data_IF_910060493720
#
_entry.id   IF_910060493720
#
_cell.length_a   1.000
_cell.length_b   1.000
_cell.length_c   1.000
_cell.angle_alpha   90.00
_cell.angle_beta   90.00
_cell.angle_gamma   90.00
#
_symmetry.space_group_name_H-M   'P 1'
#
loop_
_entity.id
_entity.type
_entity.pdbx_description
1 polymer ?
#
# COMPACT_ATOMS: atom_id res chain seq x y z
N UNK A 1 1.70 17.80 46.92
CA UNK A 1 1.38 16.68 46.17
C UNK A 1 1.38 16.77 44.75
N UNK A 2 2.27 17.31 44.18
CA UNK A 2 2.30 17.77 42.30
C UNK A 2 3.35 16.81 42.20
N UNK A 3 4.57 16.44 42.86
CA UNK A 3 5.69 15.64 42.20
C UNK A 3 5.93 14.33 41.48
N UNK A 4 4.78 13.45 41.72
CA UNK A 4 4.65 11.98 41.62
C UNK A 4 4.43 11.83 39.69
N UNK A 5 3.15 12.54 39.84
CA UNK A 5 2.71 12.57 38.47
C UNK A 5 3.40 12.94 37.32
N UNK A 6 5.11 14.03 37.75
CA UNK A 6 5.84 14.61 36.61
C UNK A 6 6.80 13.46 36.45
N UNK A 7 7.21 12.57 37.67
CA UNK A 7 8.33 11.78 37.65
C UNK A 7 7.41 10.55 36.70
N UNK A 8 6.71 10.15 37.06
CA UNK A 8 6.09 8.91 36.19
C UNK A 8 5.59 8.96 34.85
N UNK A 9 5.45 10.61 34.33
CA UNK A 9 5.63 10.63 33.03
C UNK A 9 6.42 10.89 32.22
N UNK A 10 7.76 11.12 32.86
CA UNK A 10 9.37 11.59 31.99
C UNK A 10 9.78 9.73 32.31
N UNK A 11 9.43 9.03 33.46
CA UNK A 11 9.87 7.58 33.36
C UNK A 11 9.36 7.32 32.02
N UNK A 12 8.05 7.15 32.17
CA UNK A 12 7.15 6.09 30.89
C UNK A 12 7.76 7.14 29.17
N UNK A 13 8.28 7.92 29.07
CA UNK A 13 8.50 8.37 27.72
C UNK A 13 10.07 8.22 27.87
N UNK A 14 10.69 7.71 28.93
CA UNK A 14 12.27 7.59 28.63
C UNK A 14 12.13 6.27 28.27
N UNK A 15 10.97 5.47 28.51
CA UNK A 15 11.04 4.12 28.53
C UNK A 15 10.23 4.02 27.11
N UNK A 16 9.16 4.44 26.74
CA UNK A 16 9.02 4.48 25.39
C UNK A 16 9.92 4.78 24.41
N UNK A 17 11.32 5.72 24.63
CA UNK A 17 12.13 6.13 23.91
C UNK A 17 13.30 5.11 23.79
N UNK A 18 13.35 4.23 25.00
CA UNK A 18 14.80 3.15 24.89
C UNK A 18 13.86 1.81 24.09
N UNK A 19 12.32 1.97 24.38
CA UNK A 19 11.78 0.42 23.43
C UNK A 19 11.74 0.96 21.98
N UNK A 20 11.40 2.20 21.30
CA UNK A 20 11.69 2.60 20.06
C UNK A 20 12.84 2.17 19.40
N UNK A 21 13.91 2.97 20.17
CA UNK A 21 15.11 2.63 19.51
C UNK A 21 15.51 1.27 19.87
N UNK A 22 14.94 0.21 20.18
CA UNK A 22 15.15 -1.00 20.32
C UNK A 22 14.54 -1.64 19.15
N UNK A 23 13.31 -1.09 18.60
CA UNK A 23 12.27 -2.09 17.93
C UNK A 23 12.24 -1.45 16.69
N UNK A 24 13.02 0.37 16.21
CA UNK A 24 12.58 0.58 15.05
C UNK A 24 13.79 -0.33 14.01
N UNK A 25 15.14 -0.20 14.43
CA UNK A 25 15.64 -0.79 13.08
C UNK A 25 15.61 -2.61 12.61
N UNK A 26 15.17 -3.06 13.89
CA UNK A 26 14.50 -4.10 13.41
C UNK A 26 13.40 -4.22 12.61
N UNK A 27 12.09 -2.78 13.05
CA UNK A 27 11.07 -2.36 11.66
C UNK A 27 11.38 -2.35 10.80
N UNK A 28 12.44 -1.97 10.73
CA UNK A 28 13.16 -1.22 8.79
C UNK A 28 13.73 -2.43 8.52
N UNK A 29 13.99 -3.40 9.10
CA UNK A 29 14.62 -4.75 8.75
C UNK A 29 13.51 -5.16 7.86
N UNK A 30 12.19 -5.46 8.76
CA UNK A 30 11.27 -6.06 8.72
C UNK A 30 10.42 -5.49 7.07
N UNK A 31 10.44 -4.39 7.34
CA UNK A 31 9.83 -3.19 6.63
C UNK A 31 10.77 -3.20 5.13
N UNK A 32 12.00 -3.35 5.17
CA UNK A 32 12.85 -4.01 3.24
C UNK A 32 12.48 -5.40 3.09
N UNK A 33 12.36 -6.27 3.95
CA UNK A 33 12.13 -7.77 3.61
C UNK A 33 10.80 -7.39 2.97
N UNK A 34 9.60 -7.38 3.30
CA UNK A 34 8.51 -7.48 3.32
C UNK A 34 7.83 -6.02 2.34
N UNK A 35 8.15 -5.20 2.09
CA UNK A 35 8.04 -3.78 1.86
C UNK A 35 8.51 -4.44 -0.04
N UNK A 36 7.28 -5.00 -0.75
CA UNK A 36 7.07 -4.98 -1.90
C UNK A 36 7.03 -3.59 -2.70
N UNK A 37 8.19 -3.36 -3.55
CA UNK A 37 7.80 -1.73 -3.82
C UNK A 37 6.85 -1.65 -5.11
N UNK A 38 6.13 -0.64 -5.55
CA UNK A 38 4.69 -0.62 -5.80
C UNK A 38 5.41 -0.93 -7.73
N UNK A 39 5.01 -1.67 -8.37
CA UNK A 39 5.25 -1.96 -10.10
C UNK A 39 4.54 -1.15 -10.61
N UNK A 40 5.19 -0.88 -12.15
CA UNK A 40 4.26 -0.06 -13.04
C UNK A 40 3.73 -1.45 -13.84
N UNK A 41 2.82 -1.51 -14.23
CA UNK A 41 2.46 -2.78 -15.04
C UNK A 41 1.84 -2.13 -16.93
N UNK A 42 2.20 -2.85 -17.76
CA UNK A 42 1.48 -2.76 -19.10
C UNK A 42 0.14 -2.87 -19.24
N UNK A 43 -0.45 -3.02 -19.84
CA UNK A 43 -1.80 -3.46 -20.54
C UNK A 43 -1.94 -4.75 -20.44
N UNK A 44 -1.07 -5.74 -21.24
CA UNK A 44 -1.26 -6.73 -21.06
C UNK A 44 -1.09 -7.37 -19.56
N UNK A 45 -0.17 -7.14 -18.79
CA UNK A 45 0.26 -7.42 -17.75
C UNK A 45 -1.25 -6.80 -16.38
N UNK A 46 -1.70 -6.02 -16.48
CA UNK A 46 -2.70 -5.52 -16.12
C UNK A 46 -3.94 -6.31 -16.20
N UNK A 47 -4.38 -6.65 -17.25
CA UNK A 47 -5.62 -7.46 -18.20
C UNK A 47 -5.02 -9.00 -17.54
N UNK A 48 -3.80 -9.23 -17.07
CA UNK A 48 -3.73 -10.54 -16.87
C UNK A 48 -4.34 -10.76 -15.42
N UNK A 49 -4.00 -10.08 -14.84
CA UNK A 49 -3.97 -9.63 -13.63
C UNK A 49 -5.68 -9.21 -13.33
N UNK A 50 -6.25 -8.48 -13.88
CA UNK A 50 -8.05 -9.26 -13.75
C UNK A 50 -8.70 -9.93 -14.52
N UNK A 51 -7.95 -11.10 -14.89
CA UNK A 51 -8.26 -12.16 -15.51
C UNK A 51 -9.11 -12.26 -16.67
N UNK A 52 -8.83 -11.04 -17.44
CA UNK A 52 -9.31 -10.49 -18.71
C UNK A 52 -8.44 -10.28 -20.14
N UNK A 53 -9.41 -9.99 -20.92
CA UNK A 53 -8.46 -9.72 -21.99
C UNK A 53 -7.83 -8.30 -22.42
N UNK A 54 -6.81 -8.23 -22.87
CA UNK A 54 -6.48 -6.40 -23.33
C UNK A 54 -8.15 -5.49 -23.59
N UNK A 55 -8.55 -6.05 -24.76
CA UNK A 55 -9.78 -5.47 -24.88
C UNK A 55 -10.35 -5.38 -24.04
N UNK A 56 -11.42 -6.40 -23.13
CA UNK A 56 -12.25 -6.04 -21.93
C UNK A 56 -11.65 -5.19 -20.90
N UNK A 57 -10.15 -5.30 -20.48
CA UNK A 57 -9.76 -3.96 -19.75
C UNK A 57 -9.50 -2.55 -21.07
N UNK A 58 -9.87 -2.67 -21.74
CA UNK A 58 -10.10 -0.92 -22.10
C UNK A 58 -11.73 -1.16 -22.58
N UNK A 59 -12.30 -1.66 -22.91
CA UNK A 59 -13.69 -1.45 -23.58
C UNK A 59 -14.61 -1.37 -21.91
N UNK A 60 -13.95 -2.31 -21.36
CA UNK A 60 -15.22 -2.42 -19.73
C UNK A 60 -14.35 -1.54 -18.42
N UNK A 61 -13.20 -1.98 -18.31
CA UNK A 61 -12.27 -1.49 -16.55
C UNK A 61 -11.99 -0.18 -16.62
N UNK A 62 -11.54 0.35 -18.19
CA UNK A 62 -10.31 2.06 -18.33
C UNK A 62 -12.26 3.12 -17.55
N UNK A 63 -13.53 2.38 -17.70
CA UNK A 63 -14.57 3.12 -18.00
C UNK A 63 -15.41 3.31 -16.51
N UNK A 64 -14.35 2.14 -15.99
CA UNK A 64 -15.46 2.37 -14.19
C UNK A 64 -14.79 3.44 -13.27
N UNK A 65 -15.85 3.55 -12.71
CA UNK A 65 -15.43 4.69 -11.62
C UNK A 65 -13.85 4.32 -10.87
N UNK A 66 -13.44 5.19 -10.75
CA UNK A 66 -11.87 4.98 -9.80
C UNK A 66 -11.03 3.74 -10.47
N UNK A 67 -11.29 3.30 -11.53
CA UNK A 67 -10.12 2.67 -11.59
C UNK A 67 -9.05 2.96 -11.79
N UNK A 68 -7.61 2.47 -11.87
CA UNK A 68 -6.64 2.78 -11.31
C UNK A 68 -5.39 2.72 -12.27
N UNK A 69 -6.14 3.64 -13.33
CA UNK A 69 -5.13 3.88 -14.24
C UNK A 69 -4.26 5.03 -14.76
N UNK A 70 -3.10 5.03 -15.21
CA UNK A 70 -2.64 6.63 -15.72
C UNK A 70 -1.86 6.53 -16.99
N UNK A 71 -1.22 7.39 -17.17
CA UNK A 71 -0.36 8.11 -18.72
C UNK A 71 0.84 8.03 -18.05
N UNK A 72 1.88 6.99 -18.75
CA UNK A 72 3.26 7.00 -18.78
C UNK A 72 3.89 7.41 -19.91
N UNK A 73 3.68 8.71 -20.09
CA UNK A 73 4.45 9.19 -22.05
C UNK A 73 3.18 9.09 -22.49
N UNK A 74 3.42 8.21 -23.86
CA UNK A 74 2.04 7.48 -24.51
C UNK A 74 1.56 6.97 -23.89
N UNK A 75 1.69 5.70 -23.48
CA UNK A 75 1.41 4.86 -22.65
C UNK A 75 0.41 4.50 -21.94
N UNK A 76 -0.08 3.65 -21.87
CA UNK A 76 -1.14 3.42 -20.60
C UNK A 76 -0.42 2.60 -19.53
N UNK A 77 -0.52 2.68 -18.05
CA UNK A 77 0.72 2.10 -17.25
C UNK A 77 -0.24 2.05 -16.10
N UNK A 78 -0.05 0.84 -15.33
CA UNK A 78 -0.99 0.55 -13.75
C UNK A 78 -0.19 0.46 -12.56
N UNK A 79 -1.01 1.29 -11.38
CA UNK A 79 0.19 0.53 -10.36
C UNK A 79 -0.64 -0.87 -10.00
N UNK A 80 0.71 -1.73 -9.81
CA UNK A 80 -0.22 -3.40 -9.00
C UNK A 80 -0.69 -3.20 -7.99
N UNK A 81 -0.31 -2.18 -6.92
CA UNK A 81 -0.85 -2.00 -5.70
C UNK A 81 -2.51 -1.46 -5.93
N UNK A 82 -2.37 -0.24 -6.57
CA UNK A 82 -3.55 0.55 -6.96
C UNK A 82 -4.53 -0.42 -7.43
N UNK A 83 -4.36 -1.47 -8.69
CA UNK A 83 -5.26 -2.71 -9.07
C UNK A 83 -5.74 -3.57 -8.08
N UNK A 84 -4.34 -4.28 -7.30
CA UNK A 84 -5.00 -5.28 -6.09
C UNK A 84 -6.00 -4.17 -5.14
N UNK A 85 -5.89 -3.25 -4.66
CA UNK A 85 -6.83 -2.40 -3.70
C UNK A 85 -8.12 -2.48 -4.24
N UNK A 86 -8.28 -1.86 -5.72
CA UNK A 86 -9.19 -1.55 -6.43
C UNK A 86 -10.09 -2.90 -6.60
N UNK A 87 -9.80 -4.54 -6.95
CA UNK A 87 -10.39 -5.47 -7.10
C UNK A 87 -10.39 -5.97 -5.38
N UNK A 88 -9.81 -5.79 -4.48
CA UNK A 88 -10.43 -5.95 -3.27
C UNK A 88 -11.50 -5.25 -2.95
N UNK A 89 -11.57 -4.20 -3.38
CA UNK A 89 -12.65 -3.27 -2.89
C UNK A 89 -14.11 -3.32 -3.84
N UNK A 90 -14.02 -3.80 -4.93
CA UNK A 90 -14.50 -4.12 -6.08
C UNK A 90 -15.36 -5.63 -6.15
N UNK A 91 -14.76 -6.81 -5.86
CA UNK A 91 -14.73 -7.82 -5.23
C UNK A 91 -16.77 -8.24 -4.69
N UNK A 92 -17.71 -8.19 -5.72
CA UNK A 92 -18.93 -8.50 -4.37
C UNK A 92 -18.24 -9.99 -3.35
N UNK A 93 -18.09 -9.59 -2.29
CA UNK A 93 -18.25 -10.88 -2.01
C UNK A 93 -19.42 -11.63 -1.88
N UNK A 94 -19.61 -12.80 -2.43
CA UNK A 94 -20.05 -13.83 -2.47
C UNK A 94 -20.44 -14.70 -1.37
#
# INVERSE_FOLDING_TARGET
MISTQNDDTEFIDAVAVAVADRIMPQLELLVKKYYTPDQGLNQQQAASMLGCSVDTLKDFYYYQPGFPHFKKGTKDSFSQKALEKWMADNQIRA
#
